data_IF_213154045098
#
_entry.id   IF_213154045098
#
_cell.length_a   1.000
_cell.length_b   1.000
_cell.length_c   1.000
_cell.angle_alpha   90.00
_cell.angle_beta   90.00
_cell.angle_gamma   90.00
#
_symmetry.space_group_name_H-M   'P 1'
#
loop_
_entity.id
_entity.type
_entity.pdbx_description
1 polymer ?
#
# COMPACT_ATOMS: atom_id res chain seq x y z
N UNK A 1 -12.32 -15.50 -8.68
CA UNK A 1 -12.84 -14.76 -8.09
C UNK A 1 -12.32 -13.44 -8.34
N UNK A 2 -13.83 -12.51 -9.34
CA UNK A 2 -13.81 -11.03 -9.57
C UNK A 2 -13.72 -10.34 -8.42
N UNK A 3 -12.87 -9.58 -8.14
CA UNK A 3 -13.29 -8.42 -6.81
C UNK A 3 -13.71 -7.33 -7.51
N UNK A 4 -14.76 -7.09 -7.17
CA UNK A 4 -15.29 -5.73 -7.58
C UNK A 4 -14.67 -4.59 -6.62
N UNK A 5 -13.81 -4.25 -7.27
CA UNK A 5 -12.78 -3.55 -6.47
C UNK A 5 -13.32 -1.50 -6.13
N UNK A 6 -14.28 -1.15 -7.76
CA UNK A 6 -14.79 -0.14 -7.37
C UNK A 6 -15.79 0.56 -6.12
N UNK A 7 -15.81 -0.83 -5.32
CA UNK A 7 -16.94 -0.97 -4.51
C UNK A 7 -16.16 -1.40 -2.85
N UNK A 8 -15.22 -1.39 -2.92
CA UNK A 8 -14.63 -1.66 -1.62
C UNK A 8 -13.91 -0.05 -1.23
N UNK A 9 -14.50 0.98 0.23
CA UNK A 9 -14.11 1.30 0.61
C UNK A 9 -12.64 0.92 1.90
N UNK A 10 -12.01 1.86 1.61
CA UNK A 10 -10.66 2.00 1.97
C UNK A 10 -10.76 3.18 3.01
N UNK A 11 -9.77 2.83 4.06
CA UNK A 11 -9.66 3.89 5.27
C UNK A 11 -8.22 4.37 5.03
N UNK A 12 -8.43 5.53 5.76
CA UNK A 12 -7.19 6.43 5.84
C UNK A 12 -5.76 5.37 6.25
N UNK A 13 -5.75 4.42 6.93
CA UNK A 13 -4.96 3.69 7.21
C UNK A 13 -4.50 2.62 6.15
N UNK A 14 -4.74 1.98 5.43
CA UNK A 14 -5.07 1.08 4.36
C UNK A 14 -4.28 2.30 3.31
N UNK A 15 -5.02 3.38 3.10
CA UNK A 15 -4.17 4.44 2.19
C UNK A 15 -3.31 5.31 1.85
N UNK A 16 -2.61 5.05 3.27
CA UNK A 16 -1.07 5.19 4.17
C UNK A 16 -0.62 3.89 3.58
N UNK A 17 -0.53 2.50 3.82
CA UNK A 17 0.12 1.93 3.59
C UNK A 17 0.22 1.56 2.11
N UNK A 18 -0.88 1.76 0.99
CA UNK A 18 -0.66 1.49 -0.52
C UNK A 18 -0.04 2.66 -1.00
N UNK A 19 0.25 4.27 -0.49
CA UNK A 19 0.25 4.79 -1.11
C UNK A 19 2.38 4.81 -0.78
N UNK A 20 2.24 4.15 0.57
CA UNK A 20 3.99 4.18 0.91
C UNK A 20 4.83 2.89 -0.04
N UNK A 21 3.92 1.96 -0.08
CA UNK A 21 3.84 0.77 -1.21
C UNK A 21 4.32 1.18 -2.75
N UNK A 22 3.68 2.49 -3.12
CA UNK A 22 3.86 2.65 -4.47
C UNK A 22 4.88 3.43 -4.71
N UNK A 23 4.88 4.34 -3.74
CA UNK A 23 6.27 5.66 -3.46
C UNK A 23 7.71 5.03 -4.19
N UNK A 24 8.12 3.77 -4.14
CA UNK A 24 8.99 2.67 -4.94
C UNK A 24 8.80 1.99 -5.37
N UNK A 25 7.85 1.55 -6.91
CA UNK A 25 7.77 0.76 -7.42
C UNK A 25 8.74 -0.05 -7.93
N UNK A 26 9.50 -0.79 -6.83
CA UNK A 26 10.67 -1.81 -6.77
C UNK A 26 9.83 -3.09 -7.03
N UNK A 27 9.44 -3.46 -7.98
CA UNK A 27 8.69 -4.67 -7.16
C UNK A 27 9.05 -5.99 -7.19
N UNK A 28 10.04 -6.45 -5.90
CA UNK A 28 10.58 -7.17 -5.53
C UNK A 28 11.98 -7.15 -5.78
N UNK A 29 12.90 -8.25 -5.32
CA UNK A 29 14.18 -8.34 -5.30
C UNK A 29 14.99 -7.14 -3.95
N UNK A 30 14.27 -5.95 -3.90
CA UNK A 30 14.74 -4.66 -2.93
C UNK A 30 13.40 -3.88 -2.41
N UNK A 31 12.46 -4.24 -3.02
CA UNK A 31 11.24 -3.08 -2.58
C UNK A 31 10.39 -3.60 -2.03
N UNK A 32 10.64 -4.74 -0.58
CA UNK A 32 9.85 -4.77 0.40
C UNK A 32 9.84 -3.51 1.61
N UNK A 33 8.89 -3.40 2.19
CA UNK A 33 8.83 -2.83 3.51
C UNK A 33 8.57 -3.69 4.78
N UNK A 34 9.48 -3.59 5.45
CA UNK A 34 8.95 -4.05 6.85
C UNK A 34 8.12 -3.26 7.46
N UNK A 35 6.98 -3.64 8.76
CA UNK A 35 6.26 -3.03 9.78
C UNK A 35 7.02 -1.54 9.95
N UNK A 36 7.67 -1.15 10.19
CA UNK A 36 8.97 -0.29 10.69
C UNK A 36 8.80 1.09 9.62
N UNK A 37 8.98 0.41 8.73
CA UNK A 37 8.85 1.56 7.17
C UNK A 37 7.41 2.11 6.61
N UNK A 38 6.86 0.73 6.94
CA UNK A 38 5.21 1.49 7.00
C UNK A 38 4.81 1.93 8.17
N UNK A 39 5.02 2.00 9.21
CA UNK A 39 4.44 2.59 10.30
C UNK A 39 5.22 3.94 10.66
N UNK A 40 6.77 4.29 9.45
CA UNK A 40 7.24 5.51 10.11
C UNK A 40 6.31 6.89 9.73
N UNK A 41 6.45 7.87 10.83
CA UNK A 41 5.62 9.14 10.87
C UNK A 41 3.92 8.79 11.44
N UNK A 42 3.57 7.57 11.54
CA UNK A 42 2.28 7.19 12.55
C UNK A 42 2.68 7.03 14.14
N UNK A 43 1.80 7.54 14.89
CA UNK A 43 1.86 7.67 16.38
C UNK A 43 1.46 6.40 16.84
N UNK A 44 2.21 6.17 17.88
CA UNK A 44 2.13 4.77 18.70
C UNK A 44 1.00 4.64 19.20
N UNK A 45 -0.25 5.09 19.52
CA UNK A 45 -1.71 4.80 19.77
C UNK A 45 -2.62 4.24 18.27
N UNK A 46 -2.08 4.46 17.40
CA UNK A 46 -2.31 4.41 15.70
C UNK A 46 -1.86 3.10 15.47
N UNK A 47 -0.76 2.61 15.51
CA UNK A 47 -0.16 1.54 15.00
C UNK A 47 -1.01 0.07 15.35
N UNK A 48 -1.86 -0.14 16.34
CA UNK A 48 -2.60 -1.27 15.68
C UNK A 48 -3.70 -1.08 14.67
N UNK A 49 -4.54 0.52 14.51
CA UNK A 49 -4.82 0.27 12.70
C UNK A 49 -4.36 0.03 11.70
N UNK A 50 -2.81 0.55 12.12
CA UNK A 50 -2.20 -0.04 10.72
C UNK A 50 -1.71 -1.63 10.23
N UNK A 51 -1.59 -2.15 11.41
CA UNK A 51 -1.60 -3.66 11.55
C UNK A 51 -2.82 -4.10 11.35
N UNK A 52 -3.81 -3.59 11.48
CA UNK A 52 -5.36 -4.20 10.85
C UNK A 52 -5.64 -3.68 9.59
N UNK A 53 -5.38 -2.80 9.17
CA UNK A 53 -5.29 -2.17 7.89
C UNK A 53 -3.77 -3.21 6.87
N UNK A 54 -2.96 -3.64 7.47
CA UNK A 54 -2.27 -4.55 6.31
C UNK A 54 -2.77 -5.66 6.20
N UNK A 55 -3.28 -6.62 7.26
CA UNK A 55 -4.27 -7.85 7.62
C UNK A 55 -5.30 -7.65 6.46
N UNK A 56 -6.08 -6.78 6.54
CA UNK A 56 -7.31 -6.53 5.81
C UNK A 56 -6.89 -6.61 3.95
N UNK A 57 -5.75 -5.82 3.94
CA UNK A 57 -4.96 -5.48 2.37
C UNK A 57 -4.50 -6.80 2.44
N UNK A 58 -3.46 -7.21 2.70
CA UNK A 58 -3.55 -9.38 3.00
C UNK A 58 -4.50 -10.24 2.56
N UNK A 59 -5.97 -9.95 3.33
CA UNK A 59 -6.49 -10.88 3.11
C UNK A 59 -7.62 -10.70 1.51
N UNK A 60 -7.38 -9.64 1.31
CA UNK A 60 -7.89 -8.63 -0.07
C UNK A 60 -7.08 -9.84 -1.20
N UNK A 61 -5.86 -9.64 -0.88
CA UNK A 61 -5.31 -10.17 -2.00
C UNK A 61 -4.25 -9.23 -2.47
N UNK A 62 -4.38 -7.39 -1.80
CA UNK A 62 -3.61 -6.68 -2.54
C UNK A 62 -2.63 -6.83 -2.62
N UNK A 63 -1.89 -6.96 -1.49
CA UNK A 63 -0.28 -7.35 -0.82
C UNK A 63 0.05 -8.47 -0.29
N UNK A 64 1.32 -8.97 -0.45
CA UNK A 64 2.06 -10.12 -0.10
C UNK A 64 2.63 -10.10 0.98
N UNK A 65 2.79 -11.20 1.68
CA UNK A 65 4.11 -10.90 3.24
C UNK A 65 4.80 -12.13 2.84
N UNK A 66 5.88 -11.46 2.63
CA UNK A 66 7.22 -12.43 2.52
C UNK A 66 8.01 -12.51 3.86
N UNK A 67 8.57 -13.70 4.03
CA UNK A 67 8.82 -14.49 5.07
C UNK A 67 10.42 -14.47 4.82
N UNK A 68 10.95 -12.86 5.43
CA UNK A 68 12.42 -12.65 4.95
C UNK A 68 13.36 -12.48 6.60
N UNK A 69 14.06 -12.84 6.90
CA UNK A 69 15.25 -13.16 7.90
C UNK A 69 14.44 -12.43 9.52
N UNK A 70 13.00 -13.27 9.76
CA UNK A 70 12.74 -13.58 10.77
C UNK A 70 11.42 -12.28 11.20
N UNK A 71 11.13 -11.42 10.24
CA UNK A 71 10.80 -10.25 9.98
C UNK A 71 9.59 -10.72 8.96
N UNK A 72 8.08 -10.06 9.01
CA UNK A 72 7.04 -9.89 7.59
C UNK A 72 7.35 -8.81 7.01
N UNK A 73 7.90 -8.87 5.81
CA UNK A 73 8.55 -7.81 4.76
C UNK A 73 6.90 -7.78 4.09
N UNK A 74 6.25 -6.75 3.39
CA UNK A 74 5.31 -5.97 2.28
C UNK A 74 5.40 -5.95 1.76
N UNK A 75 5.10 -6.11 0.42
CA UNK A 75 5.11 -6.12 -0.90
C UNK A 75 3.66 -5.99 -1.59
N UNK A 76 3.10 -5.38 -2.52
CA UNK A 76 1.89 -5.90 -3.44
C UNK A 76 2.24 -6.41 -5.17
N UNK A 77 1.68 -6.77 -5.18
CA UNK A 77 1.89 -7.50 -6.77
C UNK A 77 1.41 -6.71 -7.92
N UNK A 78 2.91 -6.35 -8.72
CA UNK A 78 2.72 -5.51 -10.21
C UNK A 78 1.31 -5.52 -10.45
N UNK A 79 0.88 -6.37 -10.71
CA UNK A 79 -0.35 -6.47 -11.37
C UNK A 79 -1.52 -5.62 -10.87
N UNK A 80 -1.45 -5.67 -9.30
CA UNK A 80 -2.50 -4.25 -8.90
C UNK A 80 -2.26 -2.95 -8.56
N UNK A 81 -0.88 -2.80 -9.01
CA UNK A 81 -0.24 -1.50 -9.20
C UNK A 81 -1.30 -0.51 -9.77
N UNK A 82 -1.58 -0.44 -11.36
CA UNK A 82 -2.42 0.04 -12.05
C UNK A 82 -4.09 0.60 -11.05
N UNK A 83 -4.03 -0.87 -10.16
CA UNK A 83 -5.87 -0.19 -9.39
C UNK A 83 -5.06 0.33 -8.18
N UNK A 84 -4.61 0.26 -7.27
CA UNK A 84 -3.89 0.35 -6.37
C UNK A 84 -3.95 2.53 -6.73
N UNK A 85 -3.35 2.26 -7.88
CA UNK A 85 -3.18 3.97 -8.52
C UNK A 85 -4.56 4.75 -8.50
N UNK A 86 -5.35 4.23 -9.18
CA UNK A 86 -6.60 4.26 -9.07
C UNK A 86 -7.62 4.73 -8.30
N UNK A 87 -7.04 3.82 -7.22
CA UNK A 87 -7.85 3.52 -5.78
C UNK A 87 -7.12 5.36 -4.78
N UNK A 88 -5.68 5.49 -4.75
CA UNK A 88 -5.31 6.47 -4.55
C UNK A 88 -5.38 7.98 -4.76
N UNK A 89 -5.96 7.79 -6.67
CA UNK A 89 -6.31 9.12 -7.21
C UNK A 89 -7.74 9.68 -6.89
N UNK A 90 -9.13 8.31 -6.32
CA UNK A 90 -9.98 8.62 -6.04
C UNK A 90 -10.45 9.44 -4.60
N UNK A 91 -9.46 9.43 -3.46
CA UNK A 91 -8.87 9.70 -2.36
C UNK A 91 -7.81 10.96 -2.29
N UNK A 92 -7.20 11.39 -3.17
CA UNK A 92 -6.06 12.45 -3.09
C UNK A 92 -6.81 13.72 -2.74
N UNK A 93 -7.76 14.08 -2.96
CA UNK A 93 -8.31 15.11 -2.14
C UNK A 93 -9.05 15.51 -1.41
N UNK A 94 -8.56 14.11 -0.76
CA UNK A 94 -9.64 13.54 1.24
C UNK A 94 -8.46 13.26 1.73
N UNK A 95 -7.14 13.43 1.55
CA UNK A 95 -5.88 13.18 2.07
C UNK A 95 -4.83 13.69 1.94
N UNK A 96 -3.93 14.75 2.62
CA UNK A 96 -2.77 15.26 2.01
C UNK A 96 -1.33 14.46 1.82
N UNK A 97 -1.31 13.08 2.44
CA UNK A 97 -0.32 12.41 2.43
C UNK A 97 -0.38 11.46 0.89
N UNK A 98 -1.81 11.68 -0.20
CA UNK A 98 -1.57 11.23 -1.04
C UNK A 98 -1.08 12.41 -1.85
N UNK A 99 -0.01 12.07 -2.61
CA UNK A 99 0.82 12.56 -3.66
C UNK A 99 0.72 12.34 -5.03
N UNK A 100 -0.33 12.10 -5.65
CA UNK A 100 -0.53 11.53 -7.31
C UNK A 100 0.60 12.22 -8.41
N UNK A 101 1.26 13.26 -7.89
CA UNK A 101 2.11 13.30 -9.20
C UNK A 101 3.46 12.57 -9.12
N UNK A 102 3.66 12.51 -7.69
CA UNK A 102 4.77 11.71 -7.54
C UNK A 102 4.50 10.27 -7.58
N UNK A 103 3.89 9.58 -7.98
CA UNK A 103 3.24 8.29 -7.74
C UNK A 103 2.71 7.73 -9.02
N UNK A 104 2.09 9.05 -10.23
CA UNK A 104 2.45 8.90 -12.08
C UNK A 104 3.48 8.64 -12.54
N UNK A 105 4.56 9.78 -11.79
CA UNK A 105 5.98 9.74 -12.68
C UNK A 105 6.46 8.70 -12.35
N UNK A 106 6.37 7.54 -11.68
CA UNK A 106 7.02 6.65 -10.99
C UNK A 106 6.61 4.81 -11.77
N UNK A 107 5.02 4.97 -12.40
CA UNK A 107 5.14 4.13 -13.37
C UNK A 107 5.15 4.11 -14.57
N UNK A 108 6.23 4.68 -15.30
CA UNK A 108 6.99 4.61 -16.62
C UNK A 108 7.47 3.10 -16.76
N UNK A 109 6.09 2.18 -17.20
CA UNK A 109 6.24 0.86 -17.85
C UNK A 109 7.43 1.27 -18.91
N UNK A 110 8.53 0.26 -18.97
CA UNK A 110 9.04 0.00 -19.68
C UNK A 110 8.69 -0.62 -20.38
#
# INVERSE_FOLDING_TARGET
>A
MEIDWEKIEFNEYELMILEKLCRKPRFCRNGHYDEKSLFQGVKSDKIGLMRKAIDKLYKLGIIHKYPAQSRPDYCFHQEYYPFVLDVLKRYSGQYDFIDIETLNIKYKKH
#
